data_IF_135575897154
#
_entry.id   IF_135575897154
#
_cell.length_a   1.000
_cell.length_b   1.000
_cell.length_c   1.000
_cell.angle_alpha   90.00
_cell.angle_beta   90.00
_cell.angle_gamma   90.00
#
_symmetry.space_group_name_H-M   'P 1'
#
loop_
_entity.id
_entity.type
_entity.pdbx_description
1 polymer ?
#
# COMPACT_ATOMS: atom_id res chain seq x y z
N UNK A 1 32.26 -24.13 -8.83
CA UNK A 1 30.66 -23.74 -8.19
C UNK A 1 30.85 -22.73 -7.14
N UNK A 2 29.70 -21.80 -7.54
CA UNK A 2 29.94 -20.86 -6.86
C UNK A 2 29.66 -20.88 -5.18
N UNK A 3 30.36 -20.41 -4.12
CA UNK A 3 30.22 -21.10 -2.79
C UNK A 3 28.80 -20.40 -2.31
N UNK A 4 27.63 -20.67 -2.08
CA UNK A 4 26.78 -20.88 -1.83
C UNK A 4 24.81 -20.63 -1.94
N UNK A 5 25.19 -21.95 -2.90
CA UNK A 5 24.58 -23.02 -3.42
C UNK A 5 24.35 -24.66 -2.79
N UNK A 6 24.80 -24.18 -1.63
CA UNK A 6 24.27 -25.59 -0.71
C UNK A 6 22.54 -25.73 -0.52
N UNK A 7 21.94 -24.47 -1.24
CA UNK A 7 20.52 -24.85 -1.33
C UNK A 7 19.63 -24.76 -2.29
N UNK A 8 18.42 -26.10 -1.60
CA UNK A 8 17.56 -26.18 -2.60
C UNK A 8 16.60 -25.27 -2.68
N UNK A 9 16.25 -24.59 -3.73
CA UNK A 9 14.57 -23.54 -4.13
C UNK A 9 13.84 -24.18 -3.29
N UNK A 10 13.32 -24.06 -2.26
CA UNK A 10 12.24 -24.20 -1.76
C UNK A 10 11.19 -22.81 -1.06
N UNK A 11 9.70 -23.44 -1.38
CA UNK A 11 8.31 -22.28 -1.02
C UNK A 11 8.06 -22.86 -0.22
N UNK A 12 8.43 -22.67 1.22
CA UNK A 12 7.08 -23.09 2.40
C UNK A 12 5.67 -22.20 2.50
N UNK A 13 5.91 -21.62 3.83
CA UNK A 13 4.01 -20.88 3.91
C UNK A 13 4.49 -19.67 3.20
N UNK A 14 3.66 -19.08 2.40
CA UNK A 14 3.85 -17.99 1.73
C UNK A 14 2.47 -16.63 2.64
N UNK A 15 3.10 -15.49 2.44
CA UNK A 15 2.05 -14.38 2.94
C UNK A 15 1.96 -13.23 1.85
N UNK A 16 0.87 -12.87 2.03
CA UNK A 16 0.62 -11.24 0.98
C UNK A 16 0.56 -10.47 2.21
N UNK A 17 1.66 -9.29 2.55
CA UNK A 17 0.81 -8.12 3.41
C UNK A 17 0.76 -7.02 2.63
N UNK A 18 -0.46 -6.66 3.18
CA UNK A 18 -1.75 -5.83 2.53
C UNK A 18 -1.70 -4.38 3.43
N UNK A 19 -1.04 -3.37 2.33
CA UNK A 19 -0.91 -1.97 3.15
C UNK A 19 -2.14 -0.93 3.23
N UNK A 20 -2.79 -0.98 4.21
CA UNK A 20 -3.86 0.30 4.32
C UNK A 20 -3.75 1.75 4.59
N UNK A 21 -3.97 2.61 3.52
CA UNK A 21 -3.87 3.93 4.31
C UNK A 21 -4.57 4.77 3.20
N UNK A 22 -4.93 5.97 3.59
CA UNK A 22 -5.72 6.58 3.39
C UNK A 22 -4.75 8.15 2.73
N UNK A 23 -5.00 8.95 1.90
CA UNK A 23 -4.27 9.81 1.24
C UNK A 23 -4.85 11.27 1.52
N UNK A 24 -4.37 12.34 2.13
CA UNK A 24 -4.60 13.76 2.13
C UNK A 24 -4.94 14.58 0.81
N UNK A 25 -4.03 13.94 -0.41
CA UNK A 25 -4.32 14.27 -1.83
C UNK A 25 -5.78 13.93 -2.20
N UNK A 26 -6.55 12.98 -1.98
CA UNK A 26 -7.61 12.73 -2.47
C UNK A 26 -8.57 13.85 -2.43
N UNK A 27 -8.24 14.65 -1.51
CA UNK A 27 -8.75 16.46 -2.08
C UNK A 27 -8.58 17.07 -2.61
N UNK A 28 -7.80 16.25 -3.59
CA UNK A 28 -7.71 17.35 -5.18
C UNK A 28 -8.09 16.38 -6.28
N UNK A 29 -9.33 16.07 -5.75
CA UNK A 29 -9.68 15.45 -6.77
C UNK A 29 -9.59 14.15 -7.72
N UNK A 30 -8.34 13.85 -7.50
CA UNK A 30 -7.54 12.72 -8.34
C UNK A 30 -8.12 11.30 -7.99
N UNK A 31 -9.38 11.19 -7.52
CA UNK A 31 -9.53 9.70 -7.40
C UNK A 31 -11.13 10.18 -7.33
N UNK A 32 -11.78 9.18 -7.88
CA UNK A 32 -13.53 8.87 -7.82
C UNK A 32 -14.12 8.24 -7.08
N UNK A 33 -13.19 7.13 -6.38
CA UNK A 33 -13.70 6.56 -5.64
C UNK A 33 -13.68 7.38 -4.27
N UNK A 34 -14.76 7.44 -3.08
CA UNK A 34 -15.49 7.95 -1.55
C UNK A 34 -14.06 7.13 -1.39
N UNK A 35 -13.58 8.28 -0.20
CA UNK A 35 -12.16 7.73 0.76
C UNK A 35 -12.85 6.46 1.67
N UNK A 36 -13.68 6.65 2.12
CA UNK A 36 -14.15 5.68 3.16
C UNK A 36 -14.03 4.22 1.86
N UNK A 37 -14.10 4.10 1.24
CA UNK A 37 -13.99 2.91 0.85
C UNK A 37 -12.63 2.18 1.01
N UNK A 38 -11.09 2.55 1.57
CA UNK A 38 -10.14 2.37 1.99
C UNK A 38 -10.62 1.28 3.18
N UNK A 39 -11.35 2.28 4.17
CA UNK A 39 -12.05 1.26 5.25
C UNK A 39 -12.48 0.35 4.84
N UNK A 40 -13.44 0.23 4.34
CA UNK A 40 -14.47 -0.56 3.61
C UNK A 40 -13.69 -1.79 3.11
N UNK A 41 -13.11 -1.61 1.87
CA UNK A 41 -12.24 -2.75 1.49
C UNK A 41 -11.17 -3.55 2.36
N UNK A 42 -10.74 -2.53 3.49
CA UNK A 42 -9.86 -3.20 4.28
C UNK A 42 -10.46 -3.77 5.34
N UNK A 43 -11.39 -3.68 5.64
CA UNK A 43 -13.17 -4.97 6.58
C UNK A 43 -13.26 -5.71 5.34
N UNK A 44 -13.53 -5.93 4.18
CA UNK A 44 -13.75 -7.10 3.23
C UNK A 44 -12.70 -7.99 3.39
N UNK A 45 -11.34 -7.76 3.28
CA UNK A 45 -9.92 -8.67 3.56
C UNK A 45 -10.17 -9.30 4.95
N UNK A 46 -11.03 -9.18 6.19
CA UNK A 46 -10.97 -9.75 7.10
C UNK A 46 -11.98 -11.16 6.71
N UNK A 47 -12.83 -10.64 5.81
CA UNK A 47 -14.28 -11.51 5.73
C UNK A 47 -13.44 -12.35 4.50
N UNK A 48 -12.00 -12.04 4.07
CA UNK A 48 -11.68 -13.04 2.72
C UNK A 48 -12.13 -12.49 1.40
N UNK A 49 -13.15 -11.89 1.51
CA UNK A 49 -14.25 -11.76 0.11
C UNK A 49 -13.70 -10.87 -0.89
N UNK A 50 -11.86 -10.07 -0.84
CA UNK A 50 -11.47 -9.59 -1.58
C UNK A 50 -11.06 -10.18 -2.45
N UNK A 51 -10.39 -9.75 -3.65
CA UNK A 51 -9.80 -10.53 -5.01
C UNK A 51 -8.41 -10.56 -4.26
N UNK A 52 -7.69 -10.08 -3.76
CA UNK A 52 -6.45 -10.96 -3.26
C UNK A 52 -6.83 -12.06 -1.75
N UNK A 53 -7.42 -12.06 -1.55
CA UNK A 53 -8.09 -12.85 -0.60
C UNK A 53 -8.70 -14.52 -1.49
N UNK A 54 -9.11 -14.04 -2.35
CA UNK A 54 -9.25 -15.12 -3.20
C UNK A 54 -7.96 -15.83 -3.86
N UNK A 55 -7.60 -15.13 -4.24
CA UNK A 55 -5.88 -15.76 -5.28
C UNK A 55 -5.15 -16.06 -4.04
N UNK A 56 -5.22 -15.52 -2.95
CA UNK A 56 -4.30 -16.06 -2.41
C UNK A 56 -4.63 -17.51 -1.53
N UNK A 57 -5.92 -17.87 -1.34
CA UNK A 57 -6.15 -18.91 -0.63
C UNK A 57 -5.96 -19.51 -1.63
N UNK A 58 -6.19 -19.42 -3.40
CA UNK A 58 -5.78 -20.41 -4.50
C UNK A 58 -4.41 -20.78 -4.14
N UNK A 59 -3.63 -19.90 -4.25
CA UNK A 59 -2.04 -19.94 -4.00
C UNK A 59 -1.46 -20.21 -3.01
N UNK A 60 -2.12 -20.85 -1.62
CA UNK A 60 -2.06 -21.39 0.02
C UNK A 60 -0.95 -20.30 0.60
N UNK A 61 -1.59 -18.79 0.19
CA UNK A 61 -1.15 -17.74 0.87
C UNK A 61 -2.06 -17.56 1.82
N UNK A 62 -1.41 -16.48 3.49
CA UNK A 62 -1.94 -16.07 4.13
C UNK A 62 -2.05 -14.07 3.72
N UNK A 63 -3.36 -14.02 3.63
CA UNK A 63 -3.22 -12.13 4.02
C UNK A 63 -3.48 -11.50 4.91
N UNK A 64 -2.32 -10.87 5.12
CA UNK A 64 -1.87 -10.05 6.09
C UNK A 64 -2.31 -8.70 6.23
N UNK A 65 -3.38 -7.89 6.77
CA UNK A 65 -4.17 -6.93 5.95
C UNK A 65 -3.49 -6.05 7.29
N UNK A 66 -2.71 -5.04 6.89
CA UNK A 66 -1.80 -4.29 8.15
C UNK A 66 -2.19 -2.73 7.61
N UNK A 67 -3.30 -2.03 8.89
CA UNK A 67 -3.42 -0.35 8.90
C UNK A 67 -2.17 0.47 9.33
N UNK A 68 -2.19 1.03 8.41
CA UNK A 68 -0.65 1.94 8.68
C UNK A 68 -1.04 3.59 8.18
N UNK A 69 -2.39 3.68 8.24
CA UNK A 69 -2.83 5.28 8.01
C UNK A 69 -4.41 5.24 7.62
N UNK A 70 -4.91 4.53 7.73
CA UNK A 70 -6.65 4.14 7.67
C UNK A 70 -7.14 5.71 8.31
N UNK A 71 -8.35 6.53 7.52
CA UNK A 71 -8.80 7.50 8.13
C UNK A 71 -9.70 7.36 9.21
N UNK A 72 -9.77 6.47 9.96
CA UNK A 72 -11.27 5.98 10.48
C UNK A 72 -10.60 6.89 11.85
N UNK A 73 -11.86 7.16 13.09
CA UNK A 73 -11.61 7.17 14.06
C UNK A 73 -10.88 6.58 15.24
N UNK A 74 -11.72 4.79 14.89
CA UNK A 74 -11.11 3.72 15.47
C UNK A 74 -10.43 2.88 14.96
N UNK A 75 -9.44 2.08 15.41
CA UNK A 75 -8.87 0.44 14.35
C UNK A 75 -10.08 0.06 13.98
N UNK A 76 -9.94 -0.39 12.76
CA UNK A 76 -10.83 -1.77 12.25
C UNK A 76 -10.46 -3.36 13.20
N UNK A 77 -11.38 -3.77 13.95
CA UNK A 77 -11.72 -5.24 14.12
C UNK A 77 -10.36 -6.59 13.09
N UNK A 78 -9.45 -6.96 13.66
CA UNK A 78 -8.94 -7.70 12.44
C UNK A 78 -7.76 -7.20 12.01
N UNK A 79 -7.58 -6.13 11.67
CA UNK A 79 -6.26 -5.42 11.25
C UNK A 79 -5.31 -5.22 12.19
N UNK A 80 -3.67 -5.78 11.70
CA UNK A 80 -2.59 -5.36 12.21
C UNK A 80 -2.60 -3.96 12.46
N UNK A 81 -3.01 -3.61 13.57
CA UNK A 81 -2.32 -2.16 13.73
C UNK A 81 -1.42 -1.41 13.71
N UNK A 82 -0.62 -0.65 12.87
CA UNK A 82 0.47 0.18 12.85
C UNK A 82 0.34 1.76 12.54
N UNK A 83 -0.61 1.72 12.67
CA UNK A 83 -1.37 3.05 11.74
C UNK A 83 -0.44 4.35 12.50
N UNK A 84 0.27 4.81 11.50
CA UNK A 84 1.06 6.24 11.95
C UNK A 84 0.26 7.55 12.05
N UNK A 85 -0.57 7.85 11.44
CA UNK A 85 -1.74 8.84 11.35
C UNK A 85 -2.90 8.58 11.11
N UNK A 86 -4.22 9.18 10.86
CA UNK A 86 -5.34 9.26 10.28
C UNK A 86 -5.05 9.65 8.73
N UNK A 87 -4.38 9.19 7.44
CA UNK A 87 -4.47 9.37 6.87
C UNK A 87 -2.38 9.98 6.60
N UNK A 88 -2.17 10.38 5.25
CA UNK A 88 -1.10 10.88 5.15
C UNK A 88 -1.55 12.45 5.00
N UNK A 89 -0.71 13.03 5.02
CA UNK A 89 -0.74 14.43 4.30
C UNK A 89 -0.89 15.00 3.01
N UNK A 90 -1.47 15.74 2.56
CA UNK A 90 -2.12 16.35 1.39
C UNK A 90 -0.42 16.35 -0.13
N UNK A 91 0.30 15.72 0.06
CA UNK A 91 1.14 16.08 -0.74
C UNK A 91 1.62 17.13 -2.07
N UNK A 92 0.56 17.60 -2.28
CA UNK A 92 0.05 18.82 -3.26
C UNK A 92 0.67 20.20 -2.42
N UNK A 93 0.63 20.17 -1.29
CA UNK A 93 0.99 21.55 -0.57
C UNK A 93 1.55 21.12 1.00
N UNK A 94 1.79 19.46 1.19
CA UNK A 94 2.83 19.50 2.69
C UNK A 94 2.98 18.26 2.42
N UNK A 95 4.34 17.83 2.76
CA UNK A 95 4.78 16.65 3.16
C UNK A 95 4.03 15.54 3.57
N UNK A 96 3.68 14.23 3.15
CA UNK A 96 2.95 13.02 2.71
C UNK A 96 2.82 13.05 4.50
N UNK A 97 4.21 12.88 5.12
CA UNK A 97 4.47 12.39 6.91
C UNK A 97 5.88 13.07 7.21
N UNK A 98 6.38 13.06 8.50
CA UNK A 98 7.78 13.41 8.91
C UNK A 98 8.64 12.42 8.21
N UNK A 99 10.22 12.48 8.24
CA UNK A 99 10.85 11.60 8.27
C UNK A 99 11.10 10.64 8.92
N UNK A 100 10.53 10.96 10.69
CA UNK A 100 10.62 10.26 12.18
C UNK A 100 9.43 9.16 11.41
N UNK A 101 8.57 9.61 11.08
CA UNK A 101 7.63 8.66 11.15
C UNK A 101 6.79 7.63 10.02
N UNK A 102 8.04 7.92 8.82
CA UNK A 102 8.93 7.06 7.70
C UNK A 102 9.63 6.32 8.32
N UNK A 103 10.84 6.68 8.74
CA UNK A 103 12.08 5.47 9.62
C UNK A 103 11.12 4.45 10.54
N UNK A 104 10.27 5.08 11.53
CA UNK A 104 10.01 4.31 12.52
C UNK A 104 8.63 3.05 11.45
N UNK A 105 7.99 3.69 10.75
CA UNK A 105 7.02 2.65 9.88
C UNK A 105 7.94 1.52 9.26
N UNK A 106 8.86 2.18 8.48
CA UNK A 106 9.96 1.17 8.29
C UNK A 106 10.27 0.23 8.63
N UNK A 107 10.86 0.56 9.89
CA UNK A 107 11.95 -0.58 10.65
C UNK A 107 10.54 -1.13 11.57
N UNK A 108 9.27 -0.88 12.10
CA UNK A 108 8.31 -2.02 12.20
C UNK A 108 7.62 -2.67 11.74
N UNK A 109 7.43 -2.30 10.00
CA UNK A 109 7.17 -3.47 8.91
C UNK A 109 8.02 -4.17 8.84
N UNK A 110 9.16 -4.06 8.93
CA UNK A 110 10.50 -4.73 8.55
C UNK A 110 10.71 -5.93 9.58
N UNK A 111 10.47 -4.99 11.11
CA UNK A 111 10.43 -6.36 12.27
C UNK A 111 8.96 -7.30 12.24
N UNK A 112 8.08 -6.98 11.69
CA UNK A 112 6.94 -7.91 11.32
C UNK A 112 7.34 -8.78 10.63
N UNK A 113 7.88 -8.32 9.32
CA UNK A 113 8.19 -9.12 7.91
C UNK A 113 9.16 -10.24 9.05
N UNK A 114 9.99 -9.75 9.41
CA UNK A 114 11.40 -10.79 9.84
C UNK A 114 10.33 -11.85 10.79
N UNK A 115 9.63 -11.61 11.84
CA UNK A 115 8.77 -12.23 12.56
C UNK A 115 8.25 -13.36 11.80
N UNK A 116 7.33 -12.90 10.84
CA UNK A 116 7.11 -14.07 9.83
C UNK A 116 7.86 -15.19 9.29
N UNK A 117 9.19 -14.54 8.85
CA UNK A 117 10.28 -15.22 8.50
C UNK A 117 10.57 -16.48 9.13
N UNK A 118 10.73 -15.90 10.54
CA UNK A 118 11.06 -16.90 11.64
C UNK A 118 9.81 -17.74 11.68
N UNK A 119 8.92 -17.66 11.45
CA UNK A 119 7.77 -18.44 11.81
C UNK A 119 7.32 -19.50 10.55
N UNK A 120 8.50 -19.09 9.67
CA UNK A 120 8.38 -20.12 8.42
C UNK A 120 7.81 -19.67 7.03
N UNK A 121 7.79 -18.51 7.07
CA UNK A 121 7.29 -17.59 5.87
C UNK A 121 8.55 -17.68 5.16
N UNK A 122 8.51 -17.96 3.53
CA UNK A 122 9.63 -18.14 2.78
C UNK A 122 9.38 -17.22 1.67
N UNK A 123 8.33 -17.05 1.29
CA UNK A 123 8.15 -16.34 -0.03
C UNK A 123 6.82 -15.33 0.31
N UNK A 124 6.95 -14.02 0.54
CA UNK A 124 6.19 -13.12 0.54
C UNK A 124 5.59 -12.33 -0.89
N UNK A 125 4.20 -11.84 -0.43
CA UNK A 125 3.77 -10.88 -1.59
C UNK A 125 3.42 -9.65 -0.77
N UNK A 126 3.61 -8.40 -1.90
CA UNK A 126 3.27 -7.25 -1.23
C UNK A 126 1.78 -6.68 -1.70
N UNK A 127 1.05 -6.43 -0.88
CA UNK A 127 -0.18 -5.01 -2.13
C UNK A 127 -0.03 -4.38 -1.26
N UNK A 128 -1.45 -3.27 -1.49
CA UNK A 128 -1.75 -2.27 -0.86
C UNK A 128 -3.17 -1.75 -1.24
N UNK A 129 -3.74 -0.67 -0.47
CA UNK A 129 -5.00 -0.62 -0.43
C UNK A 129 -5.26 1.13 -0.07
N UNK A 130 -5.38 2.00 -1.16
CA UNK A 130 -5.48 2.95 -0.53
C UNK A 130 -6.08 4.59 -1.27
N UNK A 131 -7.26 4.83 -1.46
CA UNK A 131 -8.01 5.61 -2.22
C UNK A 131 -6.88 6.74 -2.33
N UNK A 132 -7.04 7.22 -3.61
CA UNK A 132 -5.62 8.18 -4.35
C UNK A 132 -4.20 7.63 -4.55
N UNK A 133 -4.04 6.74 -4.09
CA UNK A 133 -2.68 6.24 -3.49
C UNK A 133 -1.68 6.23 -5.09
N UNK A 134 -2.40 6.13 -6.14
CA UNK A 134 -1.68 6.31 -7.67
C UNK A 134 -0.98 7.50 -7.93
N UNK A 135 -1.45 8.45 -7.07
CA UNK A 135 -0.61 9.65 -6.86
C UNK A 135 0.45 10.33 -6.83
N UNK A 136 0.46 9.61 -5.37
CA UNK A 136 1.88 9.46 -4.86
C UNK A 136 2.61 8.46 -5.16
N UNK A 137 2.22 7.18 -6.05
CA UNK A 137 2.67 6.42 -6.48
C UNK A 137 3.83 6.55 -7.86
N UNK A 138 2.96 7.66 -8.61
CA UNK A 138 3.29 8.26 -9.60
C UNK A 138 4.42 9.79 -9.31
N UNK A 139 4.52 10.47 -8.02
CA UNK A 139 5.00 11.52 -8.11
C UNK A 139 6.67 10.62 -7.67
N UNK A 140 6.53 9.43 -6.64
CA UNK A 140 7.31 8.78 -6.27
C UNK A 140 8.61 8.14 -7.94
N UNK A 141 7.58 7.84 -8.70
CA UNK A 141 8.41 7.35 -9.84
C UNK A 141 9.37 9.03 -10.54
N UNK A 142 8.39 9.83 -10.91
CA UNK A 142 8.74 10.86 -11.67
C UNK A 142 10.18 11.28 -10.93
N UNK A 143 10.21 11.24 -9.54
CA UNK A 143 11.29 11.56 -9.19
C UNK A 143 12.38 10.90 -9.17
N UNK A 144 12.19 9.25 -8.58
CA UNK A 144 13.26 8.52 -8.79
C UNK A 144 14.13 8.32 -10.32
N UNK A 145 13.06 8.07 -11.15
CA UNK A 145 13.51 7.97 -12.68
C UNK A 145 14.16 9.39 -13.62
N UNK A 146 13.58 10.69 -13.04
CA UNK A 146 13.52 11.71 -14.23
C UNK A 146 12.60 12.30 -14.89
N UNK A 147 11.74 11.17 -15.48
CA UNK A 147 10.32 11.57 -15.97
C UNK A 147 9.34 12.71 -14.92
N UNK A 148 8.72 13.09 -16.50
CA UNK A 148 7.96 14.07 -16.36
C UNK A 148 6.84 13.31 -16.31
N UNK A 149 6.27 13.91 -14.87
CA UNK A 149 4.42 13.62 -14.26
C UNK A 149 3.99 13.00 -15.90
N UNK A 150 3.61 13.74 -16.27
CA UNK A 150 2.82 13.74 -17.93
C UNK A 150 2.89 12.13 -18.53
N UNK A 151 4.62 11.69 -18.31
CA UNK A 151 4.76 10.08 -18.93
C UNK A 151 4.42 8.74 -17.88
N UNK A 152 4.26 9.50 -16.32
CA UNK A 152 4.12 8.54 -15.30
C UNK A 152 2.73 8.30 -14.74
N UNK A 153 2.27 9.37 -14.83
CA UNK A 153 0.29 9.39 -14.37
C UNK A 153 -0.34 8.58 -15.17
N UNK A 154 -0.93 7.58 -14.78
CA UNK A 154 -2.28 6.74 -15.05
C UNK A 154 -3.52 7.17 -14.94
N UNK A 155 -4.65 6.45 -15.31
CA UNK A 155 -6.13 6.73 -14.50
C UNK A 155 -5.90 6.20 -13.40
N UNK A 156 -5.63 5.37 -13.09
CA UNK A 156 -5.88 4.67 -11.43
C UNK A 156 -7.22 3.85 -11.82
N UNK A 157 -8.37 3.45 -10.30
CA UNK A 157 -9.15 3.52 -10.73
C UNK A 157 -10.16 3.86 -11.25
N UNK A 158 -9.95 3.93 -12.88
CA UNK A 158 -10.87 4.17 -13.65
C UNK A 158 -11.13 6.07 -13.30
N UNK A 159 -10.29 6.62 -12.97
CA UNK A 159 -10.45 8.49 -13.28
C UNK A 159 -10.90 8.49 -15.03
N UNK A 160 -12.21 9.49 -14.93
CA UNK A 160 -12.16 9.78 -16.09
C UNK A 160 -10.91 11.02 -16.65
N UNK A 161 -10.69 10.36 -18.17
CA UNK A 161 -9.57 11.38 -18.76
C UNK A 161 -9.63 12.57 -18.88
N UNK A 162 -10.78 13.63 -18.71
CA UNK A 162 -10.82 14.89 -18.73
C UNK A 162 -10.34 15.55 -17.50
N UNK A 163 -9.88 14.39 -16.21
CA UNK A 163 -9.50 14.61 -15.19
C UNK A 163 -8.33 14.28 -14.97
N UNK A 164 -7.45 13.76 -16.01
CA UNK A 164 -6.20 13.22 -16.21
C UNK A 164 -5.22 14.44 -16.04
N UNK A 165 -5.29 15.68 -16.52
CA UNK A 165 -4.55 16.51 -16.41
C UNK A 165 -4.31 17.37 -15.44
N UNK A 166 -5.56 17.67 -14.46
CA UNK A 166 -5.67 17.65 -13.10
C UNK A 166 -4.37 16.64 -12.42
N UNK A 167 -4.83 15.86 -12.46
CA UNK A 167 -3.77 14.62 -11.90
C UNK A 167 -2.25 15.00 -12.37
N UNK A 168 -2.18 14.99 -13.19
CA UNK A 168 -0.66 15.24 -13.55
C UNK A 168 0.01 16.46 -13.14
N UNK A 169 -1.19 17.45 -13.23
CA UNK A 169 -0.40 18.87 -12.62
C UNK A 169 -0.47 18.74 -10.82
N UNK A 170 -1.27 18.22 -10.18
CA UNK A 170 -1.20 17.74 -8.52
C UNK A 170 0.40 16.78 -8.50
N UNK A 171 0.89 16.14 -9.60
CA UNK A 171 1.63 15.24 -9.08
C UNK A 171 3.50 16.36 -9.24
N UNK A 172 3.07 17.60 -10.14
CA UNK A 172 3.85 18.11 -10.37
C UNK A 172 4.41 19.06 -9.26
#
# INVERSE_FOLDING_TARGET
GMPGLNGIPHVGKKAVLVMCADHGVWEEGVAISPKEVTAIQAENMTRGTTGVCVLAEQAGANVHVIDVGIDTAEPIPGLINMRVARGSGNIASAPAMSRRQAEKLLLDVICYTQELAKNGVTLFGVGELGMANTTPAAAIVSTITGRDPEEVVGIGANLPTDKLANKIDVVR
#
